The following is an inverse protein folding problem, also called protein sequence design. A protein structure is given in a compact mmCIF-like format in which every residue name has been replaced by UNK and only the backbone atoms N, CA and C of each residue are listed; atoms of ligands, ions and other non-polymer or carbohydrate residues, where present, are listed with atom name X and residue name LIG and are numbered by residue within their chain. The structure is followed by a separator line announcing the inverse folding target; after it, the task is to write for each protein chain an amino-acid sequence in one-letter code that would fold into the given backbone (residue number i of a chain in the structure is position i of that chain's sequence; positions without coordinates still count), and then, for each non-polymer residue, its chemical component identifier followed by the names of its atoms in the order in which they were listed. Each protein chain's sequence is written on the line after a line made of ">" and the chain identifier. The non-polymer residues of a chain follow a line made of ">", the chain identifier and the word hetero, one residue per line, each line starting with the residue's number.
data_IF_453134311236
#
_entry.id   IF_453134311236
#
_cell.length_a   1.000
_cell.length_b   1.000
_cell.length_c   1.000
_cell.angle_alpha   90.00
_cell.angle_beta   90.00
_cell.angle_gamma   90.00
#
_symmetry.space_group_name_H-M   'P 1'
#
loop_
_entity.id
_entity.type
_entity.pdbx_description
1 polymer ?
#
# COMPACT_ATOMS: atom_id res chain seq x y z
N UNK A 1 3.78 -21.13 -4.21
CA UNK A 1 3.92 -21.41 -3.06
C UNK A 1 2.45 -22.05 -2.26
N UNK A 2 1.78 -21.56 -2.11
CA UNK A 2 0.40 -22.22 -1.33
C UNK A 2 0.19 -23.46 -1.44
N UNK A 3 -0.04 -23.69 -2.87
CA UNK A 3 0.21 -24.90 -3.24
C UNK A 3 1.04 -26.26 -3.33
N UNK A 4 2.23 -25.29 -3.60
CA UNK A 4 3.12 -26.27 -3.10
C UNK A 4 3.59 -26.81 -1.37
N UNK A 5 3.13 -25.95 -0.78
CA UNK A 5 3.30 -26.31 0.58
C UNK A 5 2.33 -27.15 1.20
N UNK A 6 0.95 -27.18 0.05
CA UNK A 6 0.00 -27.81 0.70
C UNK A 6 -0.08 -29.43 -0.01
N UNK A 7 0.41 -29.59 -1.23
CA UNK A 7 1.16 -30.65 -1.60
C UNK A 7 1.98 -31.43 -0.91
N UNK A 8 2.75 -30.69 -0.37
CA UNK A 8 3.90 -31.39 0.81
C UNK A 8 3.48 -32.32 1.73
N UNK A 9 2.51 -31.14 2.51
CA UNK A 9 1.48 -31.77 3.78
C UNK A 9 0.66 -32.39 3.39
N UNK A 10 -0.12 -32.79 2.48
CA UNK A 10 -0.76 -34.02 1.82
C UNK A 10 -0.14 -35.15 1.49
N UNK A 11 1.01 -34.43 0.73
CA UNK A 11 2.12 -36.36 0.84
C UNK A 11 2.47 -36.70 1.81
N UNK A 12 2.80 -35.74 3.24
CA UNK A 12 3.40 -36.18 4.25
C UNK A 12 2.31 -37.20 5.22
N UNK A 13 1.27 -36.36 4.96
CA UNK A 13 -0.26 -37.53 5.75
C UNK A 13 -0.38 -38.44 5.01
N UNK A 14 -0.04 -38.66 3.65
CA UNK A 14 -0.51 -40.38 3.10
C UNK A 14 -1.62 -40.05 2.47
N UNK A 15 -2.09 -38.84 1.75
CA UNK A 15 -3.62 -38.86 1.19
C UNK A 15 -3.34 -39.02 -0.21
N UNK A 16 -4.37 -39.69 -0.80
CA UNK A 16 -4.44 -39.90 -2.41
C UNK A 16 -4.45 -39.18 -3.23
N UNK A 17 -3.79 -39.32 -4.24
CA UNK A 17 -3.51 -38.74 -5.44
C UNK A 17 -4.49 -37.56 -5.53
N UNK A 18 -5.69 -38.33 -6.08
CA UNK A 18 -6.96 -37.65 -6.43
C UNK A 18 -7.01 -36.65 -5.57
N UNK A 19 -7.12 -36.91 -4.22
CA UNK A 19 -7.89 -36.22 -3.03
C UNK A 19 -7.19 -34.83 -3.33
N UNK A 20 -5.57 -35.35 -3.76
CA UNK A 20 -4.79 -34.00 -3.53
C UNK A 20 -4.90 -33.15 -4.51
N UNK A 21 -5.23 -33.59 -5.55
CA UNK A 21 -5.70 -32.67 -6.80
C UNK A 21 -6.85 -32.39 -6.51
N UNK A 22 -7.94 -32.39 -6.12
CA UNK A 22 -9.28 -31.69 -5.26
C UNK A 22 -8.85 -30.90 -4.76
N UNK A 23 -7.74 -30.83 -3.16
CA UNK A 23 -7.66 -30.35 -2.70
C UNK A 23 -6.59 -28.71 -3.19
N UNK A 24 -6.02 -29.32 -4.13
CA UNK A 24 -5.40 -28.28 -5.02
C UNK A 24 -6.25 -27.27 -5.90
N UNK A 25 -7.05 -27.78 -6.35
CA UNK A 25 -7.98 -27.01 -6.95
C UNK A 25 -9.13 -26.20 -7.02
N UNK A 26 -8.84 -26.60 -5.16
CA UNK A 26 -9.92 -25.50 -3.96
C UNK A 26 -9.14 -24.17 -3.61
N UNK A 27 -7.12 -24.24 -3.80
CA UNK A 27 -6.72 -23.46 -3.41
C UNK A 27 -6.60 -22.36 -4.64
N UNK A 28 -7.30 -21.21 -4.62
CA UNK A 28 -7.77 -19.85 -5.25
C UNK A 28 -6.29 -18.90 -4.29
N UNK A 29 -6.78 -17.58 -5.63
CA UNK A 29 -5.66 -16.84 -5.00
C UNK A 29 -6.28 -15.81 -3.74
N UNK A 30 -5.92 -15.38 -2.84
CA UNK A 30 -6.44 -14.25 -1.76
C UNK A 30 -7.07 -13.29 -2.53
N UNK A 31 -8.50 -13.17 -2.35
CA UNK A 31 -8.95 -11.77 -3.39
C UNK A 31 -9.30 -10.98 -2.03
N UNK A 32 -8.48 -9.94 -1.05
CA UNK A 32 -9.42 -9.56 -0.13
C UNK A 32 -10.34 -8.40 -0.54
N UNK A 33 -11.25 -7.97 -0.41
CA UNK A 33 -12.25 -7.12 -0.12
C UNK A 33 -12.98 -7.43 -1.45
N UNK A 34 -12.62 -8.74 -2.22
CA UNK A 34 -13.42 -9.17 -3.71
C UNK A 34 -15.05 -8.89 -3.46
N UNK A 35 -15.64 -9.38 -2.45
CA UNK A 35 -17.06 -9.20 -2.02
C UNK A 35 -17.98 -7.75 -2.20
N UNK A 36 -17.44 -6.98 -1.46
CA UNK A 36 -17.38 -5.61 -1.54
C UNK A 36 -17.28 -4.91 -2.84
N UNK A 37 -16.16 -5.29 -3.23
CA UNK A 37 -15.94 -4.28 -4.68
C UNK A 37 -16.80 -5.16 -5.65
N UNK A 38 -17.12 -6.04 -6.04
CA UNK A 38 -18.19 -7.18 -6.66
C UNK A 38 -19.74 -6.59 -6.48
N UNK A 39 -20.20 -6.30 -5.46
CA UNK A 39 -21.27 -5.84 -4.74
C UNK A 39 -21.47 -4.15 -5.33
N UNK A 40 -20.99 -3.74 -4.51
CA UNK A 40 -20.77 -2.19 -5.60
C UNK A 40 -20.71 -2.08 -6.74
N UNK A 41 -20.13 -2.69 -7.76
CA UNK A 41 -20.09 -2.86 -9.12
C UNK A 41 -21.15 -2.90 -9.41
N UNK A 42 -21.92 -3.76 -8.99
CA UNK A 42 -23.28 -4.37 -9.54
C UNK A 42 -24.66 -3.85 -8.93
N UNK A 43 -24.32 -3.03 -7.97
CA UNK A 43 -25.41 -2.15 -7.33
C UNK A 43 -25.08 -0.48 -8.45
N UNK A 44 -23.60 -0.52 -9.11
CA UNK A 44 -23.24 0.90 -9.66
C UNK A 44 -24.29 0.21 -11.66
N UNK A 45 -23.62 -1.19 -11.94
CA UNK A 45 -24.14 -1.43 -13.26
C UNK A 45 -25.58 -1.60 -13.18
N UNK A 46 -26.28 -2.25 -12.11
CA UNK A 46 -28.04 -1.74 -12.56
C UNK A 46 -28.65 -0.40 -12.84
N UNK A 47 -27.85 0.61 -12.52
CA UNK A 47 -28.01 2.12 -12.60
C UNK A 47 -27.48 2.17 -14.03
N UNK A 48 -26.42 2.05 -14.50
CA UNK A 48 -25.85 2.22 -15.35
C UNK A 48 -25.66 0.96 -16.84
N UNK A 49 -26.72 0.38 -17.30
CA UNK A 49 -26.86 -0.88 -18.11
C UNK A 49 -26.04 -0.92 -19.20
N UNK A 50 -25.74 0.18 -19.90
CA UNK A 50 -24.41 -0.01 -20.62
C UNK A 50 -22.88 0.01 -20.40
N UNK A 51 -22.61 -0.48 -19.08
CA UNK A 51 -21.24 -0.26 -18.70
C UNK A 51 -21.47 -2.18 -18.73
N UNK A 52 -20.16 -2.62 -19.40
CA UNK A 52 -19.99 -3.97 -19.29
C UNK A 52 -19.83 -4.98 -18.34
N UNK A 53 -20.25 -6.16 -17.78
CA UNK A 53 -19.85 -6.56 -16.76
C UNK A 53 -18.25 -6.83 -16.56
N UNK A 54 -18.41 -7.69 -17.38
CA UNK A 54 -16.88 -8.23 -17.64
C UNK A 54 -15.86 -6.69 -17.58
N UNK A 55 -15.93 -4.85 -17.55
CA UNK A 55 -15.58 -4.20 -17.54
C UNK A 55 -14.32 -4.55 -16.31
N UNK A 56 -15.06 -4.70 -15.30
CA UNK A 56 -14.15 -4.55 -14.03
C UNK A 56 -13.54 -5.81 -14.02
N UNK A 57 -12.35 -5.09 -13.43
CA UNK A 57 -10.98 -6.05 -12.36
C UNK A 57 -10.95 -5.49 -11.35
N UNK A 58 -11.18 -6.45 -10.48
CA UNK A 58 -11.68 -5.59 -9.24
C UNK A 58 -9.63 -5.34 -8.58
N UNK A 59 -9.76 -4.55 -8.14
CA UNK A 59 -8.45 -4.08 -6.88
C UNK A 59 -8.18 -4.38 -5.66
N UNK A 60 -8.66 -5.50 -5.50
CA UNK A 60 -8.13 -6.15 -3.92
C UNK A 60 -7.35 -6.20 -3.09
N UNK A 61 -5.96 -6.53 -3.94
CA UNK A 61 -4.68 -6.01 -3.41
C UNK A 61 -4.50 -4.43 -2.87
N UNK A 62 -5.00 -3.73 -3.99
CA UNK A 62 -4.55 -1.74 -3.28
C UNK A 62 -5.53 -1.39 -2.74
N UNK A 63 -6.48 -2.09 -2.54
CA UNK A 63 -8.00 -1.61 -1.22
C UNK A 63 -7.33 -2.30 -0.17
N UNK A 64 -6.99 -3.57 0.31
CA UNK A 64 -6.21 -4.44 1.19
C UNK A 64 -4.83 -3.51 1.73
N UNK A 65 -4.19 -3.22 0.66
CA UNK A 65 -3.08 -2.28 1.26
C UNK A 65 -3.09 -0.60 1.62
N UNK A 66 -3.91 0.08 1.17
CA UNK A 66 -5.01 0.88 1.44
C UNK A 66 -5.23 1.21 2.83
N UNK A 67 -6.25 0.23 3.41
CA UNK A 67 -6.56 0.27 4.32
C UNK A 67 -6.18 0.04 5.48
N UNK A 68 -5.48 -1.39 5.12
CA UNK A 68 -4.46 -1.38 6.11
C UNK A 68 -2.79 -0.33 6.52
N UNK A 69 -2.86 0.15 5.18
CA UNK A 69 -1.67 1.29 5.30
C UNK A 69 -0.20 0.71 5.43
N UNK A 70 -0.52 -0.32 4.65
CA UNK A 70 0.98 -1.71 4.61
C UNK A 70 1.59 -0.88 3.17
N UNK A 71 3.14 -0.98 3.95
CA UNK A 71 4.00 -0.73 2.88
C UNK A 71 4.39 -1.98 1.91
N UNK A 72 4.69 -1.56 0.48
CA UNK A 72 5.27 -2.85 -0.22
C UNK A 72 6.09 -3.69 0.28
N UNK A 73 6.72 -3.53 1.01
CA UNK A 73 7.91 -4.55 1.23
C UNK A 73 6.98 -5.83 2.70
N UNK A 74 6.29 -4.97 3.29
CA UNK A 74 5.56 -5.46 4.65
C UNK A 74 4.28 -6.34 3.72
N UNK A 75 3.54 -6.12 2.21
CA UNK A 75 2.44 -6.80 1.89
C UNK A 75 3.46 -7.99 1.13
N UNK A 76 4.66 -7.96 0.56
CA UNK A 76 5.34 -8.78 0.11
C UNK A 76 6.11 -9.91 1.03
N UNK A 77 6.12 -9.58 2.45
CA UNK A 77 6.56 -10.14 3.07
C UNK A 77 5.32 -10.84 3.68
N UNK A 78 4.10 -10.62 4.24
CA UNK A 78 2.82 -11.24 4.26
C UNK A 78 2.19 -12.31 3.79
N UNK A 79 2.42 -11.47 2.38
CA UNK A 79 1.98 -12.75 1.56
C UNK A 79 2.95 -13.83 0.90
N UNK A 80 4.36 -13.51 1.22
CA UNK A 80 5.50 -14.30 0.52
C UNK A 80 5.88 -14.39 -0.96
N UNK A 81 5.56 -13.05 -1.57
CA UNK A 81 5.44 -12.53 -3.00
C UNK A 81 6.81 -12.67 -3.42
N UNK A 82 7.72 -12.57 -2.89
CA UNK A 82 8.84 -12.42 -3.11
C UNK A 82 9.66 -12.33 -4.75
N UNK A 83 9.42 -13.52 -5.23
CA UNK A 83 9.02 -14.07 -6.66
C UNK A 83 8.36 -12.98 -7.67
N UNK A 84 7.29 -12.16 -7.19
CA UNK A 84 6.31 -11.55 -7.69
C UNK A 84 6.47 -9.99 -7.63
N UNK A 85 7.02 -9.59 -7.09
CA UNK A 85 7.41 -7.85 -6.88
C UNK A 85 7.65 -7.03 -7.47
N UNK A 86 8.01 -7.55 -9.26
CA UNK A 86 7.92 -6.89 -10.56
C UNK A 86 6.03 -6.95 -10.70
N UNK A 87 5.63 -8.00 -10.63
CA UNK A 87 4.30 -7.66 -11.36
C UNK A 87 3.52 -7.04 -10.08
N UNK A 88 3.51 -7.46 -8.29
CA UNK A 88 3.13 -6.98 -7.82
C UNK A 88 3.17 -4.92 -8.13
N UNK A 89 4.25 -4.80 -7.86
CA UNK A 89 4.66 -3.35 -8.43
C UNK A 89 3.84 -2.84 -10.05
N UNK A 90 4.17 -3.40 -10.85
CA UNK A 90 3.25 -2.94 -12.65
C UNK A 90 1.70 -3.13 -12.22
N UNK A 91 1.17 -3.87 -11.12
CA UNK A 91 -0.28 -3.83 -10.72
C UNK A 91 -0.68 -2.49 -9.95
N UNK A 92 0.34 -2.29 -8.96
CA UNK A 92 0.09 -0.95 -8.17
C UNK A 92 0.19 0.02 -9.23
N UNK A 93 0.79 0.22 -9.57
CA UNK A 93 1.68 1.43 -11.22
C UNK A 93 0.04 1.66 -11.99
N UNK A 94 -0.89 0.22 -12.14
CA UNK A 94 -1.91 0.20 -12.98
C UNK A 94 -3.17 1.33 -12.11
N UNK A 95 -3.37 0.60 -10.52
CA UNK A 95 -3.98 1.20 -9.86
C UNK A 95 -3.43 2.86 -10.03
N UNK A 96 -2.70 3.22 -9.61
CA UNK A 96 -2.17 4.61 -9.82
C UNK A 96 -2.38 5.65 -10.83
N UNK A 97 -1.85 4.68 -11.84
CA UNK A 97 -2.21 5.71 -13.34
C UNK A 97 -3.87 5.50 -13.63
N UNK A 98 -4.71 4.75 -13.25
CA UNK A 98 -6.09 4.54 -13.37
C UNK A 98 -6.47 5.72 -12.16
N UNK A 99 -6.27 5.75 -11.17
CA UNK A 99 -6.61 6.73 -10.33
C UNK A 99 -5.96 8.33 -11.12
N UNK A 100 -4.89 8.45 -11.00
CA UNK A 100 -4.91 9.94 -11.52
C UNK A 100 -5.36 10.29 -12.69
N UNK A 101 -5.32 9.42 -13.89
CA UNK A 101 -6.17 10.04 -15.35
C UNK A 101 -7.38 9.45 -15.32
N UNK A 102 -7.96 8.61 -14.69
CA UNK A 102 -9.22 8.43 -15.25
C UNK A 102 -10.34 9.05 -14.78
N UNK A 103 -10.05 9.57 -13.51
CA UNK A 103 -10.78 10.22 -12.53
C UNK A 103 -10.68 11.74 -12.84
N UNK A 104 -11.93 12.32 -13.08
CA UNK A 104 -11.78 13.77 -13.35
C UNK A 104 -11.55 14.65 -11.68
N UNK A 105 -10.30 15.76 -11.73
CA UNK A 105 -10.34 15.99 -10.72
C UNK A 105 -10.99 16.69 -9.48
N UNK A 106 -12.00 17.38 -10.24
CA UNK A 106 -13.56 18.10 -9.75
C UNK A 106 -14.60 16.68 -8.86
N UNK A 107 -14.22 15.48 -9.52
CA UNK A 107 -15.19 14.51 -9.20
C UNK A 107 -14.01 13.44 -8.03
N UNK A 108 -12.73 13.58 -7.61
CA UNK A 108 -11.99 12.78 -6.37
C UNK A 108 -12.47 13.47 -5.15
N UNK A 109 -13.08 12.49 -4.60
CA UNK A 109 -13.79 12.26 -3.08
C UNK A 109 -11.78 12.70 -1.81
N UNK A 110 -11.83 13.28 -1.13
CA UNK A 110 -10.92 12.88 -0.23
C UNK A 110 -10.39 11.74 0.23
N UNK A 111 -11.11 10.65 0.21
CA UNK A 111 -10.38 9.62 0.41
C UNK A 111 -9.42 8.89 -0.79
N UNK A 112 -10.21 9.33 -2.05
CA UNK A 112 -9.44 9.02 -3.42
C UNK A 112 -8.42 9.61 -3.57
N UNK A 113 -8.12 10.90 -3.32
CA UNK A 113 -7.29 11.72 -3.27
C UNK A 113 -5.70 11.40 -2.06
N UNK A 114 -6.19 10.65 -1.08
CA UNK A 114 -5.47 10.07 0.08
C UNK A 114 -4.83 8.62 -0.98
N UNK A 115 -5.62 7.95 -1.21
CA UNK A 115 -5.24 6.95 -2.02
C UNK A 115 -4.35 7.13 -3.18
N UNK A 116 -4.63 8.38 -3.75
CA UNK A 116 -3.91 8.39 -5.24
C UNK A 116 -2.44 8.64 -4.66
N UNK A 117 -2.18 9.38 -3.36
CA UNK A 117 -1.32 9.88 -2.94
C UNK A 117 -0.31 8.86 -2.12
N UNK A 118 -1.07 7.97 -1.37
CA UNK A 118 -0.46 7.02 -1.06
C UNK A 118 0.29 5.82 -1.77
N UNK A 119 -0.54 5.70 -2.66
CA UNK A 119 0.14 4.89 -4.10
C UNK A 119 1.44 5.23 -4.63
N UNK A 120 1.50 7.29 -4.89
CA UNK A 120 2.14 7.88 -5.68
C UNK A 120 3.74 7.26 -4.41
N UNK A 121 3.40 7.93 -3.40
CA UNK A 121 4.38 7.49 -2.26
C UNK A 121 5.04 5.76 -2.60
N UNK A 122 4.55 4.85 -2.65
CA UNK A 122 4.89 3.70 -2.25
C UNK A 122 5.68 3.05 -3.74
N UNK A 123 5.32 3.58 -4.60
CA UNK A 123 5.88 3.38 -5.92
C UNK A 123 6.95 4.18 -6.33
N UNK A 124 6.99 5.67 -5.76
CA UNK A 124 8.16 6.45 -6.00
C UNK A 124 9.12 6.15 -5.23
N UNK A 125 9.01 5.15 -4.15
CA UNK A 125 9.58 5.01 -2.76
C UNK A 125 10.67 3.57 -3.83
N UNK A 126 9.93 2.99 -3.98
CA UNK A 126 10.66 1.35 -5.13
C UNK A 126 11.24 1.55 -5.82
N UNK A 127 10.52 2.36 -7.03
CA UNK A 127 11.25 2.54 -8.58
C UNK A 127 10.21 3.72 -9.21
N UNK A 128 11.03 5.07 -8.87
CA UNK A 128 10.39 6.39 -9.14
C UNK A 128 10.15 6.66 -11.04
N UNK A 129 11.30 5.57 -11.70
CA UNK A 129 11.03 5.77 -13.20
C UNK A 129 10.06 5.50 -14.06
N UNK A 130 8.92 4.61 -13.57
CA UNK A 130 7.54 4.71 -14.14
C UNK A 130 6.63 5.56 -14.05
N UNK A 131 6.84 6.04 -12.51
CA UNK A 131 6.26 7.80 -12.13
C UNK A 131 6.08 8.61 -12.87
N UNK A 132 7.83 8.51 -12.95
CA UNK A 132 8.74 9.78 -13.66
C UNK A 132 8.33 9.43 -15.25
N UNK A 133 8.15 8.53 -15.89
CA UNK A 133 7.57 8.66 -17.13
C UNK A 133 6.34 8.91 -17.39
N UNK A 134 5.84 8.46 -17.08
CA UNK A 134 3.66 8.79 -16.89
C UNK A 134 3.58 10.51 -16.47
N UNK A 135 4.36 11.13 -15.54
CA UNK A 135 4.21 12.52 -15.30
C UNK A 135 4.79 13.09 -16.52
N UNK A 136 5.86 12.81 -17.32
CA UNK A 136 6.47 13.84 -18.03
C UNK A 136 5.37 13.16 -19.72
N UNK A 137 4.83 12.09 -19.83
CA UNK A 137 3.58 12.25 -20.34
C UNK A 137 2.49 13.24 -20.15
N UNK A 138 2.13 13.28 -18.82
CA UNK A 138 1.10 14.49 -18.68
C UNK A 138 1.09 15.45 -18.74
N UNK A 139 2.54 16.00 -18.44
CA UNK A 139 3.13 17.14 -18.17
C UNK A 139 4.50 17.65 -18.79
N UNK A 140 4.37 18.13 -19.88
CA UNK A 140 5.46 18.19 -20.41
C UNK A 140 6.58 19.10 -19.90
N UNK A 141 6.21 19.82 -18.66
CA UNK A 141 7.55 20.60 -17.96
C UNK A 141 7.50 19.60 -16.45
N UNK A 142 7.41 18.53 -16.47
CA UNK A 142 7.76 17.44 -15.59
C UNK A 142 8.93 17.05 -15.29
N UNK A 143 9.68 17.44 -14.59
CA UNK A 143 11.18 17.43 -14.61
C UNK A 143 11.75 15.44 -13.76
N UNK A 144 11.74 14.72 -14.26
CA UNK A 144 11.95 13.77 -13.62
C UNK A 144 12.96 13.52 -12.48
N UNK A 145 12.99 12.81 -11.29
CA UNK A 145 13.60 12.71 -9.87
C UNK A 145 15.32 12.79 -9.99
N UNK A 146 15.69 11.78 -10.91
CA UNK A 146 17.13 11.71 -11.38
C UNK A 146 17.83 13.40 -11.73
N UNK A 147 16.79 13.79 -12.92
CA UNK A 147 17.51 15.30 -13.28
C UNK A 147 16.75 16.49 -12.69
N UNK A 148 16.30 16.50 -11.77
CA UNK A 148 16.48 17.64 -10.56
C UNK A 148 17.76 17.79 -9.81
N UNK A 149 18.14 18.55 -10.07
CA UNK A 149 19.03 19.01 -9.21
C UNK A 149 18.60 19.21 -7.97
N UNK A 150 19.64 19.13 -6.91
CA UNK A 150 19.37 19.24 -5.26
C UNK A 150 18.83 20.48 -4.74
N UNK A 151 18.05 21.14 -5.37
CA UNK A 151 17.79 22.72 -4.90
C UNK A 151 17.36 22.67 -3.56
N UNK A 152 17.26 23.91 -3.01
CA UNK A 152 16.36 24.69 -1.88
C UNK A 152 14.99 24.39 -1.93
N UNK A 153 14.80 24.68 -3.73
CA UNK A 153 13.47 25.08 -3.88
C UNK A 153 12.17 23.69 -3.88
N UNK A 154 12.31 22.26 -3.79
CA UNK A 154 12.11 21.41 -3.49
C UNK A 154 11.24 21.38 -2.01
N UNK A 155 11.92 22.25 -1.24
CA UNK A 155 11.44 22.27 0.18
C UNK A 155 10.11 23.37 0.24
N UNK A 156 10.31 24.40 -0.70
CA UNK A 156 9.30 25.40 -0.81
C UNK A 156 8.09 25.03 -1.74
N UNK A 157 8.25 23.75 -2.42
CA UNK A 157 6.96 23.67 -3.50
C UNK A 157 6.05 22.25 -2.62
N UNK A 158 7.11 21.50 -1.58
CA UNK A 158 6.20 20.56 -0.82
C UNK A 158 5.45 21.06 0.41
N UNK A 159 5.55 22.22 0.89
CA UNK A 159 4.87 22.92 1.84
C UNK A 159 4.21 23.95 1.24
N UNK A 160 4.02 24.39 0.07
CA UNK A 160 2.89 25.26 -0.51
C UNK A 160 1.98 24.56 -0.87
N UNK A 161 1.49 22.97 -1.37
CA UNK A 161 0.49 22.65 -0.95
C UNK A 161 0.13 22.13 -0.01
N UNK A 162 -0.79 22.96 1.05
CA UNK A 162 -1.22 22.57 2.35
C UNK A 162 -2.07 21.43 2.24
N UNK A 163 -2.94 20.41 1.51
CA UNK A 163 -3.54 19.64 1.24
C UNK A 163 -2.74 18.36 0.96
N UNK A 164 -1.98 18.78 -0.11
CA UNK A 164 -0.80 17.30 -0.31
C UNK A 164 0.00 17.32 0.73
N UNK A 165 0.94 18.58 1.26
CA UNK A 165 1.46 18.29 3.10
C UNK A 165 0.61 17.75 3.89
N UNK A 166 -0.83 17.84 3.85
CA UNK A 166 -1.56 17.33 5.27
C UNK A 166 -1.31 15.90 4.96
N UNK A 167 -1.52 15.10 3.83
CA UNK A 167 -2.23 13.88 3.33
C UNK A 167 -0.53 13.26 3.83
N UNK A 168 0.78 13.36 2.89
CA UNK A 168 1.40 12.83 3.29
C UNK A 168 2.00 12.84 5.23
N UNK A 169 1.26 13.98 6.13
CA UNK A 169 1.66 13.94 7.23
C UNK A 169 0.98 12.52 8.10
N UNK A 170 -0.71 12.81 7.39
CA UNK A 170 -1.69 11.79 7.84
C UNK A 170 -1.25 10.33 7.43
N UNK A 171 -0.79 9.82 6.28
CA UNK A 171 0.11 8.83 5.67
C UNK A 171 1.24 8.17 6.48
N UNK A 172 2.05 9.12 6.94
CA UNK A 172 3.14 8.84 7.86
C UNK A 172 2.76 8.86 9.41
N UNK A 173 1.80 9.01 9.98
CA UNK A 173 1.47 9.14 11.42
C UNK A 173 0.61 8.07 11.37
N UNK A 174 -0.26 7.56 10.45
CA UNK A 174 -1.25 6.23 10.46
C UNK A 174 -0.56 5.13 10.29
N UNK A 175 0.90 5.16 9.38
CA UNK A 175 1.58 3.77 9.52
C UNK A 175 2.85 3.79 10.91
N UNK A 176 2.75 4.89 11.34
CA UNK A 176 3.86 5.15 12.61
C UNK A 176 3.47 4.44 13.44
N UNK A 177 1.42 5.11 13.85
CA UNK A 177 0.66 3.87 14.62
C UNK A 177 0.38 2.64 14.49
N UNK A 178 0.52 2.51 13.37
CA UNK A 178 0.08 0.97 12.77
C UNK A 178 1.56 -0.19 13.39
N UNK A 179 2.61 0.48 13.35
CA UNK A 179 4.08 -0.59 13.53
C UNK A 179 3.89 -0.41 15.41
N UNK A 180 3.18 0.83 15.31
CA UNK A 180 3.40 0.83 17.32
C UNK A 180 2.50 -0.41 17.40
N UNK A 181 0.88 -0.28 17.31
CA UNK A 181 -0.24 -1.18 17.52
C UNK A 181 0.59 -2.74 17.54
N UNK A 182 1.29 -3.19 16.32
CA UNK A 182 2.09 -4.56 15.98
C UNK A 182 3.28 -4.70 16.98
N UNK A 183 3.57 -3.76 17.82
CA UNK A 183 4.81 -3.98 18.48
C UNK A 183 5.87 -4.16 17.55
N UNK A 184 5.92 -3.51 16.56
CA UNK A 184 7.03 -3.16 15.10
C UNK A 184 7.74 -1.95 15.39
N UNK A 185 8.87 -1.94 16.66
CA UNK A 185 9.33 -1.00 17.15
C UNK A 185 10.57 -0.17 15.91
N UNK A 186 11.11 -1.91 15.21
CA UNK A 186 11.88 -1.62 14.43
C UNK A 186 11.64 -0.61 13.06
N UNK A 187 10.51 -1.08 12.11
CA UNK A 187 9.51 -0.51 11.29
C UNK A 187 9.24 1.17 11.66
N UNK A 188 9.18 1.34 12.99
CA UNK A 188 8.63 2.80 13.36
C UNK A 188 9.91 3.26 13.00
N UNK A 189 11.41 2.96 13.79
CA UNK A 189 12.33 3.77 13.94
C UNK A 189 12.73 4.34 12.40
N UNK A 190 12.68 3.62 11.83
CA UNK A 190 13.13 3.22 10.18
C UNK A 190 11.59 4.53 9.65
N UNK A 191 10.97 4.71 9.95
CA UNK A 191 10.03 5.75 9.22
C UNK A 191 10.81 7.33 9.78
N UNK A 192 11.86 7.35 11.12
CA UNK A 192 12.04 8.19 11.21
C UNK A 192 13.86 8.73 11.37
N UNK A 193 14.50 9.34 10.20
CA UNK A 193 15.79 9.90 9.91
C UNK A 193 16.28 10.64 11.14
N UNK A 194 17.08 9.82 11.71
CA UNK A 194 17.46 11.22 12.89
C UNK A 194 18.56 12.00 12.39
N UNK A 195 18.08 13.16 12.86
CA UNK A 195 18.64 14.67 12.68
C UNK A 195 19.75 14.54 13.51
N UNK A 196 21.02 13.97 13.13
CA UNK A 196 22.33 13.94 14.04
C UNK A 196 22.68 14.82 14.65
N UNK A 197 22.30 16.24 13.91
CA UNK A 197 22.71 17.39 14.96
C UNK A 197 21.60 18.04 16.13
N UNK A 198 20.41 17.88 16.26
CA UNK A 198 19.77 18.51 17.05
C UNK A 198 18.95 17.59 18.15
N UNK A 199 19.09 16.45 17.76
CA UNK A 199 18.32 15.50 19.18
C UNK A 199 19.19 13.82 19.41
N UNK A 200 18.98 13.19 20.52
CA UNK A 200 18.88 11.88 20.84
C UNK A 200 17.98 11.21 19.93
N UNK A 201 18.99 9.89 19.37
CA UNK A 201 18.14 9.68 18.32
C UNK A 201 17.12 8.63 19.27
N UNK A 202 16.09 8.24 18.54
CA UNK A 202 14.98 7.57 18.97
C UNK A 202 16.01 6.21 19.16
N UNK A 203 15.73 5.53 20.56
CA UNK A 203 15.82 3.92 20.76
C UNK A 203 14.63 3.01 20.87
N UNK A 204 14.77 1.45 20.76
CA UNK A 204 13.95 0.84 20.78
C UNK A 204 13.74 0.84 22.77
N UNK A 205 14.21 1.13 23.11
CA UNK A 205 14.46 1.30 24.69
C UNK A 205 13.82 2.24 25.74
N UNK A 206 13.84 3.31 24.61
CA UNK A 206 12.85 4.47 25.14
C UNK A 206 11.79 4.88 24.11
N UNK A 207 11.18 4.04 23.35
CA UNK A 207 10.23 4.20 22.66
C UNK A 207 8.99 3.16 23.49
N UNK A 208 10.12 1.50 24.20
CA UNK A 208 8.93 0.90 25.07
C UNK A 208 8.92 1.53 26.62
N UNK A 209 9.87 2.58 26.90
CA UNK A 209 9.53 3.59 27.98
C UNK A 209 8.35 3.95 27.89
N UNK A 210 7.98 4.74 26.98
CA UNK A 210 6.96 5.71 26.98
C UNK A 210 5.86 4.84 26.27
N UNK A 211 6.02 3.93 25.54
CA UNK A 211 4.79 3.19 25.30
C UNK A 211 4.16 2.34 26.65
N UNK A 212 5.13 1.95 27.07
CA UNK A 212 4.87 1.45 28.90
C UNK A 212 4.15 2.58 29.89
N UNK A 213 4.76 3.41 29.96
CA UNK A 213 4.04 4.68 30.66
C UNK A 213 2.74 5.39 29.89
N UNK A 214 2.15 5.05 28.60
CA UNK A 214 0.91 5.46 28.06
C UNK A 214 0.21 4.82 28.21
N UNK A 215 0.38 2.93 28.53
CA UNK A 215 -0.58 2.17 28.25
C UNK A 215 -0.81 1.96 30.04
N UNK A 216 0.27 2.52 30.82
CA UNK A 216 -0.30 2.17 32.23
C UNK A 216 -1.52 2.79 32.80
N UNK A 217 -2.63 1.85 32.64
CA UNK A 217 -3.96 2.48 33.21
C UNK A 217 -4.82 2.65 31.78
N UNK A 218 -4.54 2.38 30.93
CA UNK A 218 -5.05 2.72 29.15
C UNK A 218 -4.99 1.27 28.52
N UNK A 219 -6.16 1.45 27.74
CA UNK A 219 -5.66 0.33 26.84
C UNK A 219 -4.69 0.23 25.43
N UNK A 220 -4.05 -0.91 25.16
CA UNK A 220 -4.06 -0.56 24.02
C UNK A 220 -4.30 -0.18 22.48
N UNK A 221 -3.31 0.20 21.89
CA UNK A 221 -4.10 0.99 21.02
C UNK A 221 -4.29 -0.42 20.20
N UNK A 222 -5.45 -0.32 19.43
CA UNK A 222 -6.51 -1.14 18.31
C UNK A 222 -6.25 -0.18 16.93
N UNK A 223 -6.01 -0.90 15.64
CA UNK A 223 -6.40 -0.07 14.49
C UNK A 223 -7.59 -1.05 14.02
#
# INVERSE_FOLDING_TARGET
>A
HLKTELINELKADGVEYDERMDRLEQVTHPMPGKDFIYDTFNAFHVKHPWIESESIRPKCIAREMFEDYMSFDDYIRAYKLERSEAILLRHLSEVYKVLSQTVPPGLKTEELLDAETYFKEHLTSVDSSLIDEWEMMRDPDYVPAEKREPSIERKKSFTQDKLTFTRLVRNHVFTAVKYLSHDNIASFLDLFEVNKETGTPWTAARIDELLNGYYDGRMRIRL
#
